data_IF_088384209121
#
_entry.id   IF_088384209121
#
_cell.length_a   1.000
_cell.length_b   1.000
_cell.length_c   1.000
_cell.angle_alpha   90.00
_cell.angle_beta   90.00
_cell.angle_gamma   90.00
#
_symmetry.space_group_name_H-M   'P 1'
#
loop_
_entity.id
_entity.type
_entity.pdbx_description
1 polymer ?
#
# COMPACT_ATOMS: atom_id res chain seq x y z
N UNK A 1 -15.72 -6.54 -2.53
CA UNK A 1 -14.95 -6.13 -1.41
C UNK A 1 -14.70 -4.73 -1.74
N UNK A 2 -15.19 -3.30 -1.16
CA UNK A 2 -14.95 -2.18 -1.99
C UNK A 2 -13.35 -1.94 -0.97
N UNK A 3 -12.96 -2.34 0.06
CA UNK A 3 -11.06 -2.37 0.37
C UNK A 3 -10.60 -3.16 -0.63
N UNK A 4 -10.90 -4.44 -1.84
CA UNK A 4 -10.16 -5.35 -2.43
C UNK A 4 -9.61 -4.67 -3.28
N UNK A 5 -10.35 -3.65 -4.20
CA UNK A 5 -9.55 -2.92 -5.63
C UNK A 5 -8.33 -1.75 -5.12
N UNK A 6 -8.67 -0.96 -4.38
CA UNK A 6 -7.81 0.07 -3.79
C UNK A 6 -6.15 -1.03 -3.24
N UNK A 7 -6.02 -1.95 -2.79
CA UNK A 7 -5.23 -3.20 -1.95
C UNK A 7 -4.46 -3.86 -3.46
N UNK A 8 -5.46 -4.06 -4.14
CA UNK A 8 -5.05 -4.99 -5.14
C UNK A 8 -4.31 -4.21 -6.41
N UNK A 9 -5.16 -3.24 -6.51
CA UNK A 9 -4.11 -2.14 -7.79
C UNK A 9 -2.45 -1.99 -7.10
N UNK A 10 -2.50 -1.39 -5.68
CA UNK A 10 -0.97 -0.62 -5.62
C UNK A 10 -0.22 -1.80 -4.82
N UNK A 11 -0.66 -3.06 -5.02
CA UNK A 11 0.16 -4.10 -4.63
C UNK A 11 0.50 -4.62 -6.15
N UNK A 12 -0.01 -4.47 -7.20
CA UNK A 12 0.13 -5.04 -8.58
C UNK A 12 1.34 -3.91 -8.61
N UNK A 13 0.46 -2.69 -8.67
CA UNK A 13 1.64 -1.56 -9.28
C UNK A 13 3.31 -1.41 -8.50
N UNK A 14 3.44 -2.42 -7.07
CA UNK A 14 4.52 -2.44 -6.86
C UNK A 14 5.56 -4.05 -7.26
N UNK A 15 4.62 -4.47 -7.65
CA UNK A 15 4.91 -6.13 -8.01
C UNK A 15 5.40 -6.16 -9.73
N UNK A 16 4.67 -5.35 -10.64
CA UNK A 16 4.74 -5.68 -11.84
C UNK A 16 5.51 -4.57 -12.72
N UNK A 17 6.57 -4.28 -12.35
CA UNK A 17 7.30 -3.90 -12.84
C UNK A 17 7.89 -4.35 -13.85
N UNK A 18 8.48 -5.37 -14.21
CA UNK A 18 8.96 -5.90 -15.90
C UNK A 18 7.91 -6.92 -16.42
N UNK A 19 8.39 -7.36 -17.58
CA UNK A 19 7.48 -8.10 -18.70
C UNK A 19 7.31 -8.99 -18.29
N UNK A 20 7.78 -10.02 -17.18
CA UNK A 20 7.53 -11.44 -17.06
C UNK A 20 5.91 -11.01 -16.25
N UNK A 21 5.49 -10.08 -15.48
CA UNK A 21 4.40 -9.81 -14.92
C UNK A 21 2.97 -9.08 -15.61
N UNK A 22 3.38 -9.38 -17.32
CA UNK A 22 2.81 -8.26 -17.78
C UNK A 22 1.00 -9.25 -17.95
N UNK A 23 1.32 -10.55 -17.96
CA UNK A 23 -0.63 -11.53 -17.77
C UNK A 23 -0.75 -11.30 -16.10
N UNK A 24 0.19 -11.20 -15.43
CA UNK A 24 -0.16 -10.29 -13.96
C UNK A 24 -1.22 -9.16 -13.72
N UNK A 25 -0.60 -8.06 -14.11
CA UNK A 25 -1.10 -6.67 -14.55
C UNK A 25 -2.04 -7.27 -15.38
N UNK A 26 -2.39 -7.27 -16.80
CA UNK A 26 -3.45 -7.67 -17.03
C UNK A 26 -4.97 -8.37 -16.85
N UNK A 27 -4.71 -9.39 -15.80
CA UNK A 27 -5.22 -10.10 -14.83
C UNK A 27 -5.82 -9.11 -13.77
N UNK A 28 -5.17 -8.13 -13.05
CA UNK A 28 -5.49 -7.37 -11.81
C UNK A 28 -6.04 -5.79 -12.31
N UNK A 29 -6.12 -5.74 -14.19
CA UNK A 29 -7.01 -4.44 -14.43
C UNK A 29 -5.66 -3.03 -14.87
N UNK A 30 -4.13 -3.66 -14.66
CA UNK A 30 -3.37 -3.16 -15.35
C UNK A 30 -2.99 -3.32 -16.42
N UNK A 31 -2.60 -2.42 -17.22
CA UNK A 31 -2.10 -2.27 -18.99
C UNK A 31 -0.90 -3.20 -18.76
N UNK A 32 0.13 -3.18 -18.72
CA UNK A 32 1.38 -4.12 -18.48
C UNK A 32 2.43 -3.23 -17.40
N UNK A 33 3.57 -4.33 -17.25
CA UNK A 33 4.58 -3.62 -16.27
C UNK A 33 5.21 -2.35 -15.91
N UNK A 34 4.72 -1.23 -17.40
CA UNK A 34 4.93 -0.04 -17.89
C UNK A 34 3.88 0.91 -16.62
N UNK A 35 2.77 0.07 -16.38
CA UNK A 35 2.08 0.89 -15.23
C UNK A 35 2.39 0.69 -13.57
N UNK A 36 3.73 -0.75 -13.68
CA UNK A 36 4.04 -0.74 -12.37
C UNK A 36 5.41 0.41 -11.73
N UNK A 37 5.32 0.48 -10.96
CA UNK A 37 5.74 1.68 -10.30
C UNK A 37 7.50 1.19 -9.67
N UNK A 38 8.31 2.28 -10.44
CA UNK A 38 10.33 1.92 -9.83
C UNK A 38 10.39 2.94 -8.99
N UNK A 39 9.93 4.15 -9.63
CA UNK A 39 10.64 5.10 -8.14
C UNK A 39 10.23 4.96 -7.28
N UNK A 40 11.73 5.40 -6.35
CA UNK A 40 11.85 5.08 -4.97
C UNK A 40 10.53 5.91 -3.90
N UNK A 41 10.33 7.13 -4.12
CA UNK A 41 9.42 8.04 -3.72
C UNK A 41 7.92 7.44 -3.54
N UNK A 42 7.65 6.98 -5.11
CA UNK A 42 6.58 6.96 -5.25
C UNK A 42 5.80 5.40 -4.83
N UNK A 43 6.94 4.86 -4.76
CA UNK A 43 7.25 3.41 -4.37
C UNK A 43 6.71 3.57 -2.63
N UNK A 44 7.20 4.30 -2.14
CA UNK A 44 7.10 4.65 -0.61
C UNK A 44 5.68 4.90 -0.20
N UNK A 45 5.30 6.00 -0.95
CA UNK A 45 3.66 6.41 -0.98
C UNK A 45 3.02 4.98 -0.91
N UNK A 46 3.24 4.44 -1.95
CA UNK A 46 2.24 3.09 -2.59
C UNK A 46 1.99 2.36 -1.25
N UNK A 47 3.01 1.72 -0.71
CA UNK A 47 3.47 1.32 0.91
C UNK A 47 2.89 2.30 1.87
N UNK A 48 3.07 3.08 2.11
CA UNK A 48 2.28 3.84 3.10
C UNK A 48 0.58 3.66 2.84
N UNK A 49 0.28 3.98 2.11
CA UNK A 49 -0.95 3.32 1.58
C UNK A 49 -1.83 2.31 1.53
N UNK A 50 -0.47 1.32 1.52
CA UNK A 50 -0.86 -0.01 1.78
C UNK A 50 -1.24 -0.34 3.10
N UNK A 51 -0.20 0.38 3.84
CA UNK A 51 -0.15 -0.20 5.13
C UNK A 51 -1.45 0.85 5.97
N UNK A 52 -2.20 1.72 5.17
CA UNK A 52 -3.50 2.45 6.36
C UNK A 52 -4.30 1.87 5.48
N UNK A 53 -4.53 1.00 4.23
CA UNK A 53 -5.93 0.51 3.47
C UNK A 53 -5.39 -0.91 4.32
N UNK A 54 -4.54 -1.68 4.78
CA UNK A 54 -4.78 -2.77 5.73
C UNK A 54 -5.14 -2.57 7.11
N UNK A 55 -4.83 -1.64 7.55
CA UNK A 55 -5.20 -1.54 9.17
C UNK A 55 -6.71 -1.38 9.03
N UNK A 56 -7.30 -0.99 8.23
CA UNK A 56 -8.82 -0.72 8.28
C UNK A 56 -9.47 -1.73 7.80
N UNK A 57 -8.94 -2.41 6.77
CA UNK A 57 -9.14 -4.01 6.56
C UNK A 57 -9.63 -4.96 7.75
N UNK A 58 -8.59 -4.56 8.54
CA UNK A 58 -8.43 -5.03 9.96
C UNK A 58 -9.33 -4.88 10.95
N UNK A 59 -10.20 -3.55 10.77
CA UNK A 59 -10.90 -2.72 12.07
C UNK A 59 -10.02 -2.02 12.83
N UNK A 60 -8.37 -1.93 12.87
CA UNK A 60 -7.53 -1.17 13.91
C UNK A 60 -8.38 0.07 13.94
N UNK A 61 -8.18 0.63 15.16
CA UNK A 61 -8.24 2.32 15.64
C UNK A 61 -7.35 2.63 15.21
N UNK A 62 -7.43 3.72 15.28
CA UNK A 62 -5.76 4.87 15.60
C UNK A 62 -4.66 4.44 16.41
N UNK A 63 -4.87 3.85 17.59
CA UNK A 63 -4.29 3.80 18.56
C UNK A 63 -3.53 2.67 18.62
N UNK A 64 -4.17 1.27 18.27
CA UNK A 64 -4.15 0.29 17.99
C UNK A 64 -3.48 0.10 16.48
N UNK A 65 -3.42 0.92 15.48
CA UNK A 65 -2.62 0.92 14.53
C UNK A 65 -1.43 1.52 14.96
N UNK A 66 -1.11 2.51 15.58
CA UNK A 66 0.08 3.52 16.23
C UNK A 66 0.44 2.32 17.25
N UNK A 67 0.57 1.93 17.90
CA UNK A 67 0.69 0.63 18.88
C UNK A 67 1.73 -0.51 18.34
N UNK A 68 0.55 -0.96 16.63
CA UNK A 68 1.45 -1.87 15.57
C UNK A 68 2.82 -1.36 14.80
N UNK A 69 2.84 0.31 14.41
CA UNK A 69 3.84 0.76 13.70
C UNK A 69 4.98 0.92 15.03
N UNK A 70 4.45 1.05 16.48
CA UNK A 70 5.51 1.07 17.28
C UNK A 70 6.47 -0.71 17.59
N UNK A 71 6.05 -1.61 17.20
CA UNK A 71 6.57 -2.74 17.50
C UNK A 71 7.22 -2.66 16.19
N UNK A 72 7.86 -2.01 15.25
CA UNK A 72 8.73 -2.06 14.23
C UNK A 72 10.38 -1.35 14.65
N UNK A 73 10.53 -1.22 15.39
CA UNK A 73 11.60 -0.23 15.91
C UNK A 73 12.98 0.00 14.79
N UNK A 74 13.45 -0.79 13.85
CA UNK A 74 14.58 -0.62 12.87
C UNK A 74 13.71 0.28 11.36
N UNK A 75 12.31 -0.03 11.51
CA UNK A 75 11.49 1.34 10.58
C UNK A 75 11.82 2.73 11.17
N UNK A 76 12.32 3.41 10.05
CA UNK A 76 12.47 4.78 10.03
C UNK A 76 11.28 5.61 10.71
N UNK A 77 11.15 6.08 11.78
CA UNK A 77 9.84 7.19 11.78
C UNK A 77 9.25 7.98 10.66
N UNK A 78 9.58 8.62 9.69
CA UNK A 78 9.46 9.16 8.60
C UNK A 78 7.98 8.12 7.73
N UNK A 79 8.58 7.03 7.41
CA UNK A 79 7.84 5.50 7.35
C UNK A 79 6.71 5.59 8.04
N UNK A 80 7.01 5.35 9.20
CA UNK A 80 5.69 5.11 10.40
C UNK A 80 4.86 6.25 10.17
N UNK A 81 5.49 7.65 10.16
CA UNK A 81 4.34 8.81 9.97
C UNK A 81 3.74 8.78 8.89
N UNK A 82 4.47 8.40 7.74
CA UNK A 82 3.90 8.24 6.13
C UNK A 82 2.57 7.05 6.50
N UNK A 83 2.78 6.15 6.61
CA UNK A 83 1.80 4.78 6.96
C UNK A 83 0.80 5.65 7.75
N UNK A 84 0.49 6.31 8.79
CA UNK A 84 -0.02 7.07 9.64
C UNK A 84 -0.83 8.18 9.42
N UNK A 85 -0.08 8.82 8.35
CA UNK A 85 -0.96 9.54 7.63
C UNK A 85 -1.69 9.13 6.09
N UNK A 86 -1.47 8.47 5.88
CA UNK A 86 -2.07 7.34 4.99
C UNK A 86 -3.37 6.58 5.30
N UNK A 87 -3.34 6.46 6.77
CA UNK A 87 -3.94 5.88 7.36
C UNK A 87 -6.17 7.15 7.39
N UNK A 88 -4.77 8.01 7.61
CA UNK A 88 -5.74 9.05 8.14
C UNK A 88 -6.88 9.66 7.20
N UNK A 89 -5.90 9.39 6.19
CA UNK A 89 -6.61 10.28 4.80
C UNK A 89 -7.72 9.54 4.15
N UNK A 90 -7.04 7.81 3.95
CA UNK A 90 -7.95 6.63 3.14
C UNK A 90 -8.67 6.40 4.21
N UNK A 91 -10.17 6.92 4.01
CA UNK A 91 -11.25 5.85 4.64
C UNK A 91 -12.21 5.04 4.10
N UNK A 92 -12.18 3.31 4.23
CA UNK A 92 -13.00 3.02 3.51
C UNK A 92 -14.30 3.23 3.72
N UNK A 93 -14.97 3.32 2.64
CA UNK A 93 -16.26 3.93 1.66
C UNK A 93 -16.96 2.31 2.57
#
# INVERSE_FOLDING_TARGET
>A
DPAFNPIVTRAAQLICTTPAFDSLAAAVGLHSHRDGVTDSTKRATLRAELDGLIAHLYGLTELEFAHVLSTFPLVADDIKTAAMGAYRVLKTL
#
